data_IF_657113245064
#
_entry.id   IF_657113245064
#
_cell.length_a   1.000
_cell.length_b   1.000
_cell.length_c   1.000
_cell.angle_alpha   90.00
_cell.angle_beta   90.00
_cell.angle_gamma   90.00
#
_symmetry.space_group_name_H-M   'P 1'
#
loop_
_entity.id
_entity.type
_entity.pdbx_description
1 polymer ?
#
# COMPACT_ATOMS: atom_id res chain seq x y z
N UNK A 1 -6.63 -21.20 0.92
CA UNK A 1 -6.65 -20.21 1.48
C UNK A 1 -5.16 -20.64 2.11
N UNK A 2 -4.44 -20.19 2.41
CA UNK A 2 -2.79 -20.26 3.02
C UNK A 2 -2.85 -20.12 4.37
N UNK A 3 -1.83 -21.33 5.08
CA UNK A 3 -1.95 -21.67 6.11
C UNK A 3 -0.65 -20.69 6.36
N UNK A 4 -0.49 -20.55 8.11
CA UNK A 4 -0.04 -19.70 8.84
C UNK A 4 1.41 -19.78 8.49
N UNK A 5 2.11 -20.53 8.23
CA UNK A 5 3.55 -20.95 8.30
C UNK A 5 3.73 -20.56 6.62
N UNK A 6 2.81 -20.88 5.43
CA UNK A 6 3.18 -20.12 3.99
C UNK A 6 2.88 -18.75 4.20
N UNK A 7 2.33 -17.86 4.74
CA UNK A 7 2.64 -16.47 4.94
C UNK A 7 3.51 -16.10 5.68
N UNK A 8 3.86 -16.64 7.22
CA UNK A 8 5.17 -16.07 7.31
C UNK A 8 6.51 -16.49 6.33
N UNK A 9 7.17 -17.86 5.78
CA UNK A 9 7.51 -18.17 4.97
C UNK A 9 7.47 -17.04 3.75
N UNK A 10 6.16 -16.67 3.51
CA UNK A 10 6.43 -15.53 2.46
C UNK A 10 6.41 -13.89 2.92
N UNK A 11 6.28 -13.42 4.24
CA UNK A 11 6.42 -12.51 4.64
C UNK A 11 8.33 -12.31 4.80
N UNK A 12 8.71 -13.65 5.64
CA UNK A 12 10.31 -13.42 5.31
C UNK A 12 11.19 -13.22 4.56
N UNK A 13 10.59 -13.77 3.18
CA UNK A 13 10.95 -13.57 2.01
C UNK A 13 11.15 -11.97 1.42
N UNK A 14 9.70 -11.77 1.46
CA UNK A 14 9.50 -10.54 0.97
C UNK A 14 10.46 -9.14 1.73
N UNK A 15 10.43 -8.90 3.09
CA UNK A 15 11.36 -8.63 4.17
C UNK A 15 13.20 -8.40 3.71
N UNK A 16 13.37 -9.99 3.22
CA UNK A 16 14.93 -9.92 2.72
C UNK A 16 14.67 -9.07 1.44
N UNK A 17 13.86 -9.36 0.55
CA UNK A 17 14.10 -8.59 -1.02
C UNK A 17 14.10 -7.03 -0.85
N UNK A 18 12.89 -6.65 0.50
CA UNK A 18 13.02 -5.27 0.22
C UNK A 18 13.72 -4.54 1.23
N UNK A 19 14.70 -4.75 2.30
CA UNK A 19 15.42 -4.44 3.23
C UNK A 19 16.21 -3.41 2.38
N UNK A 20 17.28 -3.98 1.96
CA UNK A 20 17.95 -3.25 0.79
C UNK A 20 17.66 -2.50 -0.12
N UNK A 21 16.45 -2.01 -0.38
CA UNK A 21 16.12 -1.43 -1.90
C UNK A 21 16.40 -0.31 -1.91
N UNK A 22 17.07 0.57 -3.02
CA UNK A 22 17.82 1.85 -2.27
C UNK A 22 16.69 2.61 -2.27
N UNK A 23 15.45 2.34 -2.73
CA UNK A 23 13.78 2.79 -2.46
C UNK A 23 13.82 4.22 -3.12
N UNK A 24 13.66 4.14 -4.32
CA UNK A 24 12.38 5.00 -5.60
C UNK A 24 11.31 4.63 -5.75
N UNK A 25 10.20 5.25 -5.03
CA UNK A 25 8.85 4.86 -5.20
C UNK A 25 8.20 4.94 -6.98
N UNK A 26 9.00 5.58 -7.68
CA UNK A 26 8.28 5.53 -8.80
C UNK A 26 9.13 4.29 -9.43
N UNK A 27 9.73 3.40 -9.11
CA UNK A 27 10.52 2.53 -10.06
C UNK A 27 10.24 1.06 -8.99
N UNK A 28 10.10 1.24 -7.95
CA UNK A 28 9.66 -0.02 -7.09
C UNK A 28 8.37 0.38 -6.31
N UNK A 29 7.87 1.04 -6.38
CA UNK A 29 6.40 1.09 -5.97
C UNK A 29 5.22 -0.26 -5.83
N UNK A 30 5.09 0.34 -7.26
CA UNK A 30 4.12 -1.08 -8.21
C UNK A 30 4.92 -2.61 -7.53
N UNK A 31 5.89 -2.95 -7.97
CA UNK A 31 6.79 -3.86 -7.57
C UNK A 31 6.50 -4.21 -6.21
N UNK A 32 6.64 -3.41 -5.05
CA UNK A 32 6.63 -3.46 -3.98
C UNK A 32 4.98 -4.18 -3.58
N UNK A 33 3.62 -3.10 -3.80
CA UNK A 33 2.55 -3.64 -3.90
C UNK A 33 2.66 -5.00 -4.02
N UNK A 34 2.70 -5.75 -5.73
CA UNK A 34 2.36 -6.55 -5.62
C UNK A 34 3.02 -8.18 -4.98
N UNK A 35 3.92 -7.75 -4.42
CA UNK A 35 4.74 -8.29 -3.68
C UNK A 35 4.38 -8.56 -2.22
N UNK A 36 4.08 -7.80 -2.14
CA UNK A 36 3.17 -7.66 -0.60
C UNK A 36 1.70 -8.05 -0.50
N UNK A 37 1.04 -8.16 -1.69
CA UNK A 37 -0.13 -8.71 -1.83
C UNK A 37 -0.21 -10.22 -1.72
N UNK A 38 1.18 -10.89 -2.93
CA UNK A 38 1.68 -11.93 -2.77
C UNK A 38 1.88 -13.16 -1.15
N UNK A 39 2.27 -11.99 -0.25
CA UNK A 39 2.52 -12.99 1.17
C UNK A 39 0.93 -13.37 1.46
N UNK A 40 -0.45 -12.73 1.44
CA UNK A 40 -1.18 -12.91 1.56
C UNK A 40 -2.05 -13.97 0.66
N UNK A 41 -1.59 -14.22 -0.73
CA UNK A 41 -1.86 -15.08 -1.56
C UNK A 41 -3.28 -14.17 -2.50
N UNK A 42 -3.20 -12.52 -2.20
CA UNK A 42 -4.06 -11.84 -2.69
C UNK A 42 -3.74 -11.51 -4.13
N UNK A 43 -4.43 -11.60 -5.27
CA UNK A 43 -4.15 -11.09 -6.50
C UNK A 43 -4.07 -9.60 -6.62
N UNK A 44 -3.22 -9.18 -6.99
CA UNK A 44 -2.89 -7.60 -6.73
C UNK A 44 -4.03 -6.55 -7.66
N UNK A 45 -4.52 -7.48 -8.67
CA UNK A 45 -5.52 -6.68 -9.87
C UNK A 45 -6.65 -7.05 -9.10
N UNK A 46 -7.17 -7.53 -7.64
CA UNK A 46 -7.95 -7.42 -7.38
C UNK A 46 -8.20 -6.03 -6.49
N UNK A 47 -6.78 -5.16 -6.53
CA UNK A 47 -6.91 -3.94 -6.15
C UNK A 47 -7.12 -2.81 -7.22
N UNK A 48 -6.26 -1.38 -6.96
CA UNK A 48 -6.19 -0.33 -7.66
C UNK A 48 -4.71 0.25 -7.63
N UNK A 49 -3.74 -0.17 -8.51
CA UNK A 49 -2.14 0.74 -8.40
C UNK A 49 -2.71 2.14 -9.15
N UNK A 50 -2.48 3.07 -8.19
CA UNK A 50 -2.48 4.81 -8.61
C UNK A 50 -4.01 4.94 -8.48
N UNK A 51 -4.50 4.59 -7.62
CA UNK A 51 -6.28 5.39 -7.79
C UNK A 51 -6.43 6.46 -7.25
N UNK A 52 -7.30 7.44 -8.47
CA UNK A 52 -7.76 8.63 -7.88
C UNK A 52 -8.85 9.01 -6.88
N UNK A 53 -8.40 10.05 -5.70
CA UNK A 53 -9.28 10.68 -4.86
C UNK A 53 -9.29 11.89 -5.04
N UNK A 54 -10.64 12.27 -5.01
CA UNK A 54 -10.52 13.61 -4.80
C UNK A 54 -10.83 14.15 -3.55
N UNK A 55 -9.90 15.03 -3.31
CA UNK A 55 -10.15 15.19 -1.16
C UNK A 55 -11.02 16.62 -1.24
N UNK A 56 -11.25 16.62 0.10
CA UNK A 56 -11.92 17.84 0.53
C UNK A 56 -12.02 19.04 0.40
N UNK A 57 -10.82 19.72 -0.93
CA UNK A 57 -10.50 20.69 -1.85
C UNK A 57 -11.08 20.57 -2.95
N UNK A 58 -11.46 19.50 -3.17
CA UNK A 58 -11.75 19.57 -5.03
C UNK A 58 -10.22 18.92 -5.55
N UNK A 59 -8.90 18.74 -4.97
CA UNK A 59 -7.85 18.26 -6.29
C UNK A 59 -7.90 17.20 -5.78
N UNK A 60 -7.72 16.42 -7.43
CA UNK A 60 -7.33 15.09 -7.57
C UNK A 60 -5.90 14.60 -7.12
N UNK A 61 -5.91 13.90 -6.16
CA UNK A 61 -4.60 12.62 -5.64
C UNK A 61 -4.80 11.41 -6.17
N UNK A 62 -3.52 10.62 -5.44
CA UNK A 62 -3.15 9.55 -6.34
C UNK A 62 -3.36 8.34 -4.76
N UNK A 63 -3.91 7.49 -4.44
CA UNK A 63 -3.58 6.33 -3.73
C UNK A 63 -2.70 5.51 -4.50
N UNK A 64 -1.22 5.25 -4.42
CA UNK A 64 -0.50 3.97 -4.18
C UNK A 64 -0.81 3.06 -4.73
N UNK A 65 -1.54 2.15 -3.69
CA UNK A 65 -2.32 1.33 -3.75
C UNK A 65 -3.45 0.85 -2.45
N UNK A 66 -4.83 0.17 -3.71
CA UNK A 66 -5.87 0.66 -3.00
C UNK A 66 -7.03 -0.21 -3.06
N UNK A 67 -6.94 -1.63 -2.13
CA UNK A 67 -8.34 -2.55 -2.21
C UNK A 67 -9.13 -2.25 -1.56
N UNK A 68 -10.62 -1.81 -2.35
CA UNK A 68 -11.20 -1.68 -1.16
C UNK A 68 -11.97 -2.13 -0.08
N UNK A 69 -12.54 -1.44 0.83
CA UNK A 69 -12.67 -2.00 2.14
C UNK A 69 -11.78 -3.13 3.03
N UNK A 70 -10.42 -3.34 2.43
CA UNK A 70 -9.59 -4.40 2.74
C UNK A 70 -7.87 -3.10 3.39
N UNK A 71 -7.59 -2.81 2.30
CA UNK A 71 -6.49 -2.01 2.37
C UNK A 71 -5.64 -1.01 1.52
N UNK A 72 -5.24 0.20 2.02
CA UNK A 72 -4.76 1.33 1.43
C UNK A 72 -3.27 1.44 2.06
N UNK A 73 -2.34 1.31 0.62
CA UNK A 73 -1.22 1.86 0.82
C UNK A 73 -0.50 2.77 0.74
N UNK A 74 0.38 3.39 1.03
CA UNK A 74 0.83 4.47 0.79
C UNK A 74 2.57 4.57 0.97
N UNK A 75 3.09 4.59 -0.23
CA UNK A 75 4.49 4.47 0.00
C UNK A 75 5.18 6.18 -0.35
N UNK A 76 6.52 6.54 0.38
CA UNK A 76 7.40 7.12 0.11
C UNK A 76 8.42 6.44 -0.66
N UNK A 77 9.12 7.76 -1.22
CA UNK A 77 10.75 7.13 -1.15
C UNK A 77 11.82 7.06 0.12
N UNK A 78 12.93 6.04 0.14
CA UNK A 78 13.59 5.75 1.79
C UNK A 78 14.18 7.03 1.71
N UNK A 79 13.72 6.77 3.03
CA UNK A 79 13.90 7.80 4.42
C UNK A 79 13.20 9.55 4.39
N UNK A 80 11.70 8.77 3.77
CA UNK A 80 10.74 10.53 3.49
C UNK A 80 10.39 9.77 4.67
N UNK A 81 9.48 10.62 5.21
CA UNK A 81 8.52 11.15 6.88
C UNK A 81 7.20 10.16 6.07
N UNK A 82 7.15 8.62 7.26
CA UNK A 82 6.26 7.76 7.60
C UNK A 82 5.26 8.36 8.15
N UNK A 83 5.21 9.27 8.89
CA UNK A 83 3.95 10.20 9.61
C UNK A 83 3.39 10.72 8.50
N UNK A 84 4.28 11.89 7.34
CA UNK A 84 3.49 12.72 6.53
C UNK A 84 2.81 11.48 5.72
N UNK A 85 3.02 10.02 5.50
CA UNK A 85 2.45 8.86 4.29
C UNK A 85 1.12 9.05 5.39
N UNK A 86 1.23 8.37 6.37
CA UNK A 86 0.10 8.08 7.47
C UNK A 86 -1.12 8.84 7.23
N UNK A 87 -0.24 10.60 7.52
CA UNK A 87 -1.35 11.68 7.64
C UNK A 87 -2.26 11.71 6.20
N UNK A 88 -1.53 11.56 5.08
CA UNK A 88 -2.10 11.04 3.76
C UNK A 88 -2.90 10.04 3.55
N UNK A 89 -2.52 8.70 3.89
CA UNK A 89 -3.14 7.58 4.10
C UNK A 89 -4.92 7.78 4.89
N UNK A 90 -4.61 8.65 5.89
CA UNK A 90 -5.93 9.07 6.68
C UNK A 90 -6.85 9.95 5.93
N UNK A 91 -6.22 11.00 5.10
CA UNK A 91 -7.22 12.09 4.61
C UNK A 91 -7.25 11.20 3.14
N UNK A 92 -7.13 10.38 2.82
CA UNK A 92 -7.64 9.69 1.73
C UNK A 92 -8.82 9.02 1.94
N UNK A 93 -8.60 8.43 3.09
CA UNK A 93 -9.36 7.28 3.78
C UNK A 93 -10.73 7.95 4.31
N UNK A 94 -10.63 9.49 4.97
CA UNK A 94 -11.44 10.16 4.83
C UNK A 94 -12.49 10.87 3.64
N UNK A 95 -11.93 10.53 2.58
CA UNK A 95 -12.24 10.58 0.90
C UNK A 95 -13.30 9.74 0.56
N UNK A 96 -12.57 8.62 1.20
CA UNK A 96 -13.70 7.63 0.28
C UNK A 96 -14.89 7.58 0.89
N UNK A 97 -15.90 6.22 0.35
CA UNK A 97 -17.30 6.21 0.58
C UNK A 97 -17.32 5.02 2.01
N UNK A 98 -17.50 5.42 2.94
CA UNK A 98 -17.80 4.74 4.28
C UNK A 98 -17.82 3.17 4.11
N UNK A 99 -18.15 2.53 2.93
CA UNK A 99 -18.05 1.42 2.73
C UNK A 99 -16.80 0.82 2.28
N UNK A 100 -16.11 1.53 1.26
CA UNK A 100 -15.13 1.48 0.94
C UNK A 100 -13.71 1.72 1.57
N UNK A 101 -14.10 2.23 2.97
CA UNK A 101 -12.52 2.32 3.74
C UNK A 101 -12.22 0.99 3.85
N UNK A 102 -10.82 1.55 3.92
CA UNK A 102 -9.73 0.10 4.55
C UNK A 102 -9.47 -0.05 5.49
N UNK A 103 -9.82 -1.07 6.20
CA UNK A 103 -9.65 -1.75 7.19
C UNK A 103 -7.97 -1.85 7.62
N UNK A 104 -7.32 -1.57 7.08
CA UNK A 104 -5.88 -1.45 6.87
C UNK A 104 -4.98 -0.37 6.32
N UNK A 105 -3.92 -0.05 7.13
CA UNK A 105 -3.46 1.23 6.48
C UNK A 105 -2.14 1.02 6.15
N UNK A 106 -1.34 0.83 4.99
CA UNK A 106 0.27 0.00 5.21
C UNK A 106 1.01 1.42 4.56
N UNK A 107 1.76 2.31 5.92
CA UNK A 107 2.98 2.86 4.71
C UNK A 107 4.15 2.54 4.83
N UNK A 108 4.98 2.60 3.88
CA UNK A 108 6.45 2.30 3.95
C UNK A 108 7.40 3.39 3.11
N UNK A 109 8.66 3.10 3.03
CA UNK A 109 9.81 3.92 2.78
C UNK A 109 10.90 2.92 2.17
N UNK A 110 10.06 1.76 1.88
CA UNK A 110 10.93 0.23 1.58
C UNK A 110 12.09 -0.73 2.57
#
# INVERSE_FOLDING_TARGET
MLTWTEIETRAITFQKRWRDCSGDEKQDGQTFEKDFMEVFGVDWHDGFHEHPVITISGLTNYIDYYLPGKILIEMKSRGKSLDAAFTQAMAYTRALKPEDQPALILVSDF
#
